data_IF_243572813326
#
_entry.id   IF_243572813326
#
_cell.length_a   1.000
_cell.length_b   1.000
_cell.length_c   1.000
_cell.angle_alpha   90.00
_cell.angle_beta   90.00
_cell.angle_gamma   90.00
#
_symmetry.space_group_name_H-M   'P 1'
#
loop_
_entity.id
_entity.type
_entity.pdbx_description
1 polymer ?
#
# COMPACT_ATOMS: atom_id res chain seq x y z
N UNK A 1 15.12 20.47 2.58
CA UNK A 1 16.26 19.60 3.49
C UNK A 1 16.03 18.60 3.70
N UNK A 2 14.99 17.82 4.25
CA UNK A 2 14.63 16.37 4.49
C UNK A 2 15.01 15.70 3.31
N UNK A 3 13.96 16.02 1.97
CA UNK A 3 14.58 15.36 0.86
C UNK A 3 15.78 15.10 0.02
N UNK A 4 16.87 15.57 0.85
CA UNK A 4 17.92 15.61 0.58
C UNK A 4 18.89 14.48 1.08
N UNK A 5 18.48 14.88 2.93
CA UNK A 5 18.72 13.82 3.33
C UNK A 5 18.46 12.62 3.23
N UNK A 6 17.39 12.20 2.76
CA UNK A 6 16.27 11.17 2.44
C UNK A 6 17.54 10.33 1.35
N UNK A 7 17.67 11.42 0.26
CA UNK A 7 18.89 11.06 -1.08
C UNK A 7 19.94 10.72 -0.66
N UNK A 8 20.97 11.49 0.27
CA UNK A 8 22.04 10.76 0.72
C UNK A 8 21.87 9.52 0.99
N UNK A 9 21.30 9.16 2.42
CA UNK A 9 21.22 7.93 3.21
C UNK A 9 20.50 7.38 2.20
N UNK A 10 19.80 7.18 0.96
CA UNK A 10 19.60 6.06 -0.04
C UNK A 10 21.14 5.65 -0.63
N UNK A 11 21.65 6.83 -1.16
CA UNK A 11 23.25 6.78 -1.71
C UNK A 11 24.26 5.91 -0.98
N UNK A 12 24.08 5.95 0.45
CA UNK A 12 24.86 5.56 1.41
C UNK A 12 24.51 4.11 1.73
N UNK A 13 23.05 3.98 1.92
CA UNK A 13 22.74 2.54 1.72
C UNK A 13 22.88 1.48 0.93
N UNK A 14 22.61 2.49 -0.51
CA UNK A 14 23.44 1.94 -1.92
C UNK A 14 24.59 1.19 -2.19
N UNK A 15 25.60 2.21 -1.38
CA UNK A 15 26.86 1.64 -1.40
C UNK A 15 27.87 0.01 -0.72
N UNK A 16 26.51 -0.30 0.34
CA UNK A 16 26.83 -1.36 1.09
C UNK A 16 26.65 -2.98 0.45
N UNK A 17 25.50 -2.33 -1.45
CA UNK A 17 25.25 -3.81 -1.83
C UNK A 17 26.54 -4.30 -2.39
N UNK A 18 28.15 -4.42 -2.25
CA UNK A 18 29.06 -5.06 -1.97
C UNK A 18 29.46 -6.39 -0.89
N UNK A 19 29.15 -6.36 0.06
CA UNK A 19 29.06 -6.74 1.52
C UNK A 19 28.85 -8.18 1.27
N UNK A 20 28.87 -9.32 1.95
CA UNK A 20 28.51 -10.38 1.40
C UNK A 20 27.26 -10.69 2.60
N UNK A 21 25.88 -10.79 2.54
CA UNK A 21 24.65 -10.79 3.26
C UNK A 21 24.21 -12.34 3.24
N UNK A 22 24.04 -12.92 4.26
CA UNK A 22 22.86 -13.64 4.25
C UNK A 22 21.72 -13.48 3.38
N UNK A 23 20.75 -14.09 3.32
CA UNK A 23 19.64 -14.06 2.61
C UNK A 23 18.22 -13.16 3.54
N UNK A 24 18.43 -13.39 4.99
CA UNK A 24 17.40 -12.31 5.47
C UNK A 24 17.92 -11.11 5.80
N UNK A 25 19.14 -11.17 5.92
CA UNK A 25 20.10 -9.42 5.68
C UNK A 25 20.34 -9.26 4.41
N UNK A 26 20.19 -9.86 3.44
CA UNK A 26 19.58 -9.30 1.60
C UNK A 26 18.28 -9.04 1.89
N UNK A 27 17.27 -9.63 2.13
CA UNK A 27 16.11 -9.84 1.94
C UNK A 27 15.84 -8.05 2.73
N UNK A 28 15.98 -8.26 3.58
CA UNK A 28 15.98 -6.89 4.58
C UNK A 28 16.64 -5.19 3.89
N UNK A 29 17.86 -5.23 3.58
CA UNK A 29 18.72 -4.94 2.91
C UNK A 29 17.96 -4.27 1.90
N UNK A 30 17.28 -5.09 1.01
CA UNK A 30 16.68 -4.73 -0.47
C UNK A 30 15.24 -3.87 -0.29
N UNK A 31 14.76 -4.83 0.87
CA UNK A 31 13.25 -3.70 1.28
C UNK A 31 13.59 -2.38 1.54
N UNK A 32 14.94 -2.18 2.55
CA UNK A 32 15.40 -0.68 2.73
C UNK A 32 15.46 -0.42 2.01
N UNK A 33 15.85 -0.41 0.27
CA UNK A 33 16.27 0.28 -0.40
C UNK A 33 15.09 0.69 -1.64
N UNK A 34 14.23 -0.27 -1.44
CA UNK A 34 13.12 0.26 -2.30
C UNK A 34 11.98 0.97 -1.31
N UNK A 35 12.15 1.04 0.36
CA UNK A 35 11.01 1.86 1.03
C UNK A 35 11.77 3.16 1.04
N UNK A 36 13.21 3.38 0.61
CA UNK A 36 13.83 4.53 0.23
C UNK A 36 13.24 5.43 -0.52
N UNK A 37 13.46 4.70 -1.46
CA UNK A 37 12.99 5.26 -2.85
C UNK A 37 11.91 5.97 -2.85
N UNK A 38 10.87 5.02 -1.93
CA UNK A 38 9.47 5.42 -2.50
C UNK A 38 9.28 6.52 -1.64
N UNK A 39 9.71 6.37 -0.17
CA UNK A 39 10.00 7.94 0.29
C UNK A 39 10.17 9.12 -0.17
N UNK A 40 11.37 8.94 -0.96
CA UNK A 40 12.10 9.91 -1.50
C UNK A 40 10.96 10.57 -2.66
N UNK A 41 9.81 9.16 -3.34
CA UNK A 41 8.63 9.96 -3.92
C UNK A 41 7.94 10.50 -3.69
N UNK A 42 6.94 10.09 -2.59
CA UNK A 42 6.47 10.86 -1.25
C UNK A 42 6.75 11.86 -0.98
N UNK A 43 8.23 12.24 -0.07
CA UNK A 43 8.54 13.80 -0.13
C UNK A 43 8.34 14.46 -1.29
N UNK A 44 8.99 14.05 -2.45
CA UNK A 44 9.08 14.87 -4.01
C UNK A 44 7.46 15.40 -3.90
N UNK A 45 6.63 14.23 -3.61
CA UNK A 45 5.03 14.82 -4.09
C UNK A 45 4.42 15.85 -2.71
N UNK A 46 4.86 15.81 -1.58
CA UNK A 46 4.49 16.73 -0.66
C UNK A 46 4.95 17.89 -1.14
N UNK A 47 6.60 17.74 -1.22
CA UNK A 47 7.35 19.49 -1.67
C UNK A 47 6.63 20.08 -3.07
N UNK A 48 6.04 19.44 -3.86
CA UNK A 48 5.33 19.95 -5.19
C UNK A 48 4.52 20.58 -4.91
N UNK A 49 3.21 19.82 -3.73
CA UNK A 49 2.31 20.34 -3.39
C UNK A 49 2.21 21.66 -2.62
N UNK A 50 3.06 22.19 -2.36
CA UNK A 50 3.22 23.15 -1.27
C UNK A 50 4.38 24.21 -2.02
N UNK A 51 4.71 24.14 -2.86
CA UNK A 51 5.71 25.19 -4.12
C UNK A 51 4.17 25.90 -4.88
N UNK A 52 5.01 26.73 -4.68
CA UNK A 52 3.87 28.37 -5.12
C UNK A 52 4.43 27.60 -7.08
N UNK A 53 2.80 27.93 -7.50
CA UNK A 53 3.22 27.34 -9.23
C UNK A 53 4.05 28.67 -9.52
N UNK A 54 4.86 28.38 -10.04
CA UNK A 54 5.55 29.61 -10.88
C UNK A 54 5.16 29.47 -12.57
N UNK A 55 4.03 30.15 -12.76
CA UNK A 55 3.18 30.57 -14.09
C UNK A 55 2.21 30.44 -13.84
N UNK A 56 1.48 31.37 -13.55
CA UNK A 56 0.57 31.36 -14.38
C UNK A 56 0.08 31.98 -15.77
N UNK A 57 -0.48 30.70 -16.67
CA UNK A 57 -0.76 31.13 -18.11
C UNK A 57 -1.14 29.67 -18.39
N UNK A 58 -2.72 29.88 -18.37
CA UNK A 58 -3.35 29.20 -19.42
C UNK A 58 -3.49 27.65 -19.07
N UNK A 59 -3.96 26.56 -18.42
CA UNK A 59 -4.96 26.01 -18.45
C UNK A 59 -5.18 25.24 -17.29
N UNK A 60 -7.17 25.35 -17.16
CA UNK A 60 -7.59 24.62 -16.15
C UNK A 60 -6.77 24.15 -14.62
N UNK A 61 -7.14 24.68 -13.51
CA UNK A 61 -7.17 24.72 -12.15
C UNK A 61 -7.00 23.41 -11.61
N UNK A 62 -5.32 22.95 -11.93
CA UNK A 62 -4.71 21.79 -10.98
C UNK A 62 -4.78 22.17 -10.05
N UNK A 63 -5.56 21.65 -8.70
CA UNK A 63 -5.55 21.71 -7.57
C UNK A 63 -4.09 21.82 -6.56
N UNK A 64 -3.51 22.86 -6.23
CA UNK A 64 -2.71 22.85 -5.09
C UNK A 64 -3.01 21.58 -4.45
N UNK A 65 -2.24 20.19 -4.09
CA UNK A 65 -2.05 19.50 -2.90
C UNK A 65 -2.95 19.38 -1.34
N UNK A 66 -4.14 19.10 -1.54
CA UNK A 66 -4.87 18.68 -0.06
C UNK A 66 -3.78 18.65 1.02
N UNK A 67 -3.70 19.88 2.36
CA UNK A 67 -3.12 19.36 3.25
C UNK A 67 -3.15 18.26 3.73
N UNK A 68 -4.11 17.15 3.85
CA UNK A 68 -4.06 15.76 3.86
C UNK A 68 -3.59 15.17 3.02
N UNK A 69 -3.02 15.48 1.66
CA UNK A 69 -2.58 14.81 0.99
C UNK A 69 -0.92 14.66 1.35
N UNK A 70 -0.62 15.64 1.89
CA UNK A 70 0.60 16.04 2.16
C UNK A 70 1.19 15.45 3.83
N UNK A 71 0.38 15.31 4.84
CA UNK A 71 0.12 14.44 5.77
C UNK A 71 -0.16 12.69 5.51
N UNK A 72 -0.57 12.69 4.55
CA UNK A 72 -0.65 11.25 4.04
C UNK A 72 0.76 10.92 3.68
N UNK A 73 1.36 11.26 2.48
CA UNK A 73 2.61 10.96 2.16
C UNK A 73 4.05 10.96 3.13
N UNK A 74 3.90 11.92 3.82
CA UNK A 74 4.91 12.07 5.15
C UNK A 74 4.39 10.50 6.27
N UNK A 75 3.51 10.34 6.46
CA UNK A 75 2.93 9.32 7.01
C UNK A 75 3.38 7.81 6.60
N UNK A 76 3.26 7.91 4.99
CA UNK A 76 3.69 6.68 4.48
C UNK A 76 5.48 7.04 4.49
N UNK A 77 5.90 7.88 4.51
CA UNK A 77 7.11 7.55 4.26
C UNK A 77 8.08 7.43 5.77
N UNK A 78 7.23 8.04 6.88
CA UNK A 78 7.71 7.23 8.27
C UNK A 78 7.35 5.97 8.35
N UNK A 79 6.08 5.50 7.68
CA UNK A 79 5.70 3.90 8.09
C UNK A 79 7.41 3.25 7.01
N UNK A 80 7.27 3.70 5.70
CA UNK A 80 8.57 3.00 5.17
C UNK A 80 9.90 2.73 6.05
N UNK A 81 10.14 4.31 7.08
CA UNK A 81 11.39 3.59 7.64
C UNK A 81 11.68 2.48 8.37
N UNK A 82 9.85 2.80 9.10
CA UNK A 82 10.00 2.09 10.49
C UNK A 82 9.98 0.68 9.95
N UNK A 83 9.79 0.29 8.69
CA UNK A 83 9.61 -1.24 7.79
C UNK A 83 11.02 -1.61 7.89
N UNK A 84 11.70 -0.15 7.08
CA UNK A 84 13.07 -0.81 6.83
C UNK A 84 13.72 -1.21 8.41
N UNK A 85 13.95 -0.56 9.27
CA UNK A 85 14.37 -0.36 10.52
C UNK A 85 13.59 -2.07 11.08
N UNK A 86 12.68 -2.57 11.06
CA UNK A 86 11.96 -3.89 11.65
C UNK A 86 12.87 -5.16 10.56
N UNK A 87 12.89 -4.32 9.79
CA UNK A 87 13.86 -5.24 8.68
C UNK A 87 14.81 -6.43 8.66
N UNK A 88 15.38 -5.87 10.12
CA UNK A 88 16.65 -5.84 10.66
C UNK A 88 16.67 -6.40 12.32
N UNK A 89 15.58 -6.25 12.81
CA UNK A 89 15.72 -6.72 14.50
C UNK A 89 16.06 -7.93 14.63
N UNK A 90 15.48 -9.08 13.77
CA UNK A 90 16.00 -10.41 14.00
C UNK A 90 17.32 -10.25 13.05
N UNK A 91 18.04 -9.51 12.58
CA UNK A 91 19.20 -9.79 11.73
C UNK A 91 20.78 -9.95 12.95
N UNK A 92 20.83 -11.32 12.75
CA UNK A 92 22.52 -11.59 13.40
C UNK A 92 23.64 -10.98 12.47
N UNK A 93 23.63 -9.91 12.25
CA UNK A 93 25.24 -9.30 11.27
C UNK A 93 26.19 -10.18 11.35
N UNK A 94 26.69 -10.69 12.60
CA UNK A 94 27.93 -11.04 12.81
C UNK A 94 29.27 -10.17 13.11
N UNK A 95 28.59 -8.91 13.73
CA UNK A 95 29.72 -7.70 13.74
C UNK A 95 30.13 -7.01 12.37
N UNK A 96 28.99 -7.45 11.44
CA UNK A 96 29.24 -6.80 9.92
C UNK A 96 28.73 -5.65 9.66
N UNK A 97 27.94 -4.83 11.05
CA UNK A 97 27.69 -3.19 10.82
C UNK A 97 26.83 -2.96 10.05
N UNK A 98 26.37 -3.94 9.39
CA UNK A 98 25.36 -3.03 8.22
C UNK A 98 24.09 -2.71 9.05
N UNK A 99 23.80 -3.65 9.78
CA UNK A 99 22.28 -2.82 10.68
C UNK A 99 22.50 -1.55 10.98
N UNK A 100 23.78 -1.75 11.92
CA UNK A 100 24.21 0.24 12.70
C UNK A 100 24.18 1.20 11.86
N UNK A 101 25.02 0.42 10.66
CA UNK A 101 25.29 1.71 9.59
C UNK A 101 23.70 2.23 8.83
N UNK A 102 22.55 1.32 8.58
CA UNK A 102 21.31 1.89 8.10
C UNK A 102 20.56 2.00 9.29
N UNK A 103 20.31 2.01 10.69
CA UNK A 103 19.28 2.28 11.83
C UNK A 103 20.12 3.66 12.13
N UNK A 104 21.47 4.17 12.01
CA UNK A 104 21.81 5.17 12.29
C UNK A 104 21.48 6.31 11.19
N UNK A 105 21.90 5.69 9.88
CA UNK A 105 21.68 6.60 8.92
C UNK A 105 19.65 7.21 9.04
N UNK A 106 18.50 5.96 8.96
CA UNK A 106 17.58 6.76 9.27
C UNK A 106 17.14 6.98 10.23
N UNK A 107 17.56 6.37 11.56
CA UNK A 107 16.68 7.56 12.96
C UNK A 107 16.65 9.29 12.55
N UNK A 108 17.77 9.89 12.31
CA UNK A 108 18.30 11.42 11.39
C UNK A 108 16.91 11.55 11.07
N UNK A 109 16.67 10.82 9.72
CA UNK A 109 15.27 11.00 8.86
C UNK A 109 14.09 10.35 9.30
N UNK A 110 13.64 9.85 10.28
CA UNK A 110 12.84 9.14 11.12
C UNK A 110 12.29 10.64 11.93
N UNK A 111 12.91 11.70 12.22
CA UNK A 111 12.94 12.11 13.54
C UNK A 111 12.27 13.82 12.49
N UNK A 112 13.52 14.02 11.43
CA UNK A 112 13.23 14.98 10.38
C UNK A 112 11.64 14.57 9.65
N UNK A 113 11.26 13.50 9.85
CA UNK A 113 9.38 13.46 8.61
C UNK A 113 8.87 13.47 9.70
N UNK A 114 8.90 13.00 10.91
CA UNK A 114 8.19 13.42 12.10
C UNK A 114 7.83 14.84 12.62
N UNK A 115 8.65 15.47 12.58
CA UNK A 115 9.09 16.91 13.12
C UNK A 115 8.18 17.34 11.30
N UNK A 116 8.59 17.12 10.23
CA UNK A 116 7.56 17.89 9.16
C UNK A 116 6.01 17.25 9.27
N UNK A 117 5.81 15.97 9.84
CA UNK A 117 4.37 15.55 10.07
C UNK A 117 3.56 16.44 10.77
N UNK A 118 4.53 16.14 12.45
CA UNK A 118 3.63 17.51 13.21
C UNK A 118 3.41 18.76 12.66
N UNK A 119 4.36 19.27 11.91
CA UNK A 119 4.27 20.95 11.76
C UNK A 119 2.44 20.50 10.38
N UNK A 120 2.77 20.26 9.45
CA UNK A 120 1.82 20.03 8.34
C UNK A 120 -0.02 19.32 9.43
N UNK A 121 0.30 18.65 10.55
CA UNK A 121 -0.54 18.03 11.16
C UNK A 121 -1.59 18.91 12.09
N UNK A 122 -0.92 19.91 12.65
CA UNK A 122 -1.01 20.83 13.68
C UNK A 122 -1.70 21.93 12.60
N UNK A 123 -1.43 22.10 11.41
CA UNK A 123 -2.10 23.55 10.53
C UNK A 123 -3.33 22.80 9.73
N UNK A 124 -3.43 21.16 9.35
CA UNK A 124 -4.79 21.05 8.98
C UNK A 124 -6.04 20.82 10.16
N UNK A 125 -5.22 21.02 11.57
CA UNK A 125 -6.32 20.52 12.84
C UNK A 125 -7.07 21.70 13.38
N UNK A 126 -6.97 23.31 12.84
CA UNK A 126 -7.29 24.04 12.47
C UNK A 126 -8.74 24.64 14.05
N UNK A 127 -8.23 24.30 15.69
CA UNK A 127 -8.80 25.14 16.42
C UNK A 127 -8.43 25.92 16.85
N UNK A 128 -9.54 27.35 17.11
CA UNK A 128 -9.33 28.50 16.94
C UNK A 128 -8.02 28.94 18.43
N UNK A 129 -6.69 28.91 17.67
CA UNK A 129 -5.97 29.94 18.62
C UNK A 129 -4.35 29.76 17.61
N UNK A 130 -4.42 31.71 17.31
CA UNK A 130 -3.16 32.68 17.61
C UNK A 130 -2.39 31.80 16.68
N UNK A 131 -2.08 33.23 15.30
CA UNK A 131 -1.43 32.59 14.47
C UNK A 131 0.16 32.92 14.34
N UNK A 132 1.18 32.15 13.81
CA UNK A 132 2.45 32.34 13.36
C UNK A 132 2.83 31.39 11.86
N UNK A 133 2.01 31.40 10.83
CA UNK A 133 2.53 31.32 9.75
C UNK A 133 2.29 32.72 8.58
N UNK A 134 2.31 34.00 9.14
CA UNK A 134 2.12 34.40 8.05
C UNK A 134 2.69 35.03 7.04
N UNK A 135 3.67 33.86 6.36
CA UNK A 135 4.71 34.14 5.88
C UNK A 135 5.15 32.74 4.83
N UNK A 136 3.85 31.92 4.67
CA UNK A 136 4.04 30.97 3.89
C UNK A 136 2.35 30.27 3.38
N UNK A 137 2.14 30.97 2.07
CA UNK A 137 0.96 30.77 1.34
C UNK A 137 0.15 29.61 1.36
N UNK A 138 -0.33 29.30 2.22
CA UNK A 138 -1.15 28.00 2.37
C UNK A 138 -2.60 28.89 2.44
N UNK A 139 -3.20 28.89 1.53
CA UNK A 139 -4.74 29.22 0.77
C UNK A 139 -5.36 28.25 1.84
N UNK A 140 -6.05 28.75 2.91
CA UNK A 140 -6.89 27.69 3.65
C UNK A 140 -8.38 28.32 2.62
N UNK A 141 -9.02 27.02 2.52
CA UNK A 141 -10.43 27.28 1.96
C UNK A 141 -11.02 25.93 3.09
N UNK A 142 -11.40 26.72 4.25
CA UNK A 142 -12.41 25.74 5.05
C UNK A 142 -13.27 24.99 4.42
N UNK A 143 -13.56 23.48 4.57
CA UNK A 143 -15.05 22.71 4.59
C UNK A 143 -14.83 22.45 5.92
N UNK A 144 -15.75 23.08 6.86
CA UNK A 144 -15.83 22.32 7.70
C UNK A 144 -16.63 21.18 7.73
N UNK A 145 -16.30 20.04 8.35
CA UNK A 145 -17.63 18.86 7.86
C UNK A 145 -18.28 18.87 9.10
N UNK A 146 -19.58 19.63 8.78
CA UNK A 146 -20.58 19.52 9.68
C UNK A 146 -20.78 17.65 10.06
N UNK A 147 -20.41 17.68 11.34
CA UNK A 147 -21.35 15.77 11.64
C UNK A 147 -22.55 15.68 11.85
N UNK A 148 -23.05 16.41 11.39
CA UNK A 148 -24.96 17.11 11.13
C UNK A 148 -25.49 17.31 9.99
N UNK A 149 -24.80 17.07 8.77
CA UNK A 149 -25.83 17.54 7.37
C UNK A 149 -26.22 16.12 6.92
N UNK A 150 -27.62 16.22 6.99
CA UNK A 150 -28.00 14.60 6.09
C UNK A 150 -27.44 14.80 4.95
N UNK A 151 -26.46 14.46 4.75
CA UNK A 151 -25.93 14.16 3.34
C UNK A 151 -26.62 12.87 2.56
N UNK A 152 -27.32 13.11 1.42
CA UNK A 152 -28.06 11.96 1.24
C UNK A 152 -27.01 10.49 0.46
N UNK A 153 -27.18 9.49 1.07
CA UNK A 153 -26.64 8.05 0.84
C UNK A 153 -27.15 7.74 -0.71
N UNK A 154 -26.92 8.14 -1.43
CA UNK A 154 -27.84 7.71 -2.75
C UNK A 154 -26.96 8.35 -3.76
N UNK A 155 -25.98 9.05 -3.80
CA UNK A 155 -25.24 9.21 -4.85
C UNK A 155 -23.80 9.40 -5.43
N UNK A 156 -23.56 7.87 -4.69
CA UNK A 156 -22.00 7.86 -4.80
C UNK A 156 -22.07 6.01 -4.84
N UNK A 157 -22.79 5.14 -4.62
CA UNK A 157 -22.78 3.79 -5.17
C UNK A 157 -21.97 3.14 -3.90
N UNK A 158 -21.73 3.98 -2.49
CA UNK A 158 -21.13 3.64 -1.30
C UNK A 158 -19.38 3.29 -1.76
N UNK A 159 -18.88 4.28 -2.29
CA UNK A 159 -17.28 4.48 -3.31
C UNK A 159 -17.23 5.60 -2.28
N UNK A 160 -15.54 5.26 -2.35
CA UNK A 160 -14.63 6.91 -1.68
C UNK A 160 -14.66 8.22 -2.31
N UNK A 161 -14.74 9.35 -2.45
CA UNK A 161 -15.32 10.42 -2.67
C UNK A 161 -13.89 10.51 -3.93
N UNK A 162 -13.05 10.48 -3.48
CA UNK A 162 -11.42 10.55 -4.35
C UNK A 162 -11.97 9.19 -5.44
N UNK A 163 -12.32 8.63 -5.52
CA UNK A 163 -12.48 7.33 -6.30
C UNK A 163 -13.15 8.33 -7.57
N UNK A 164 -12.89 8.05 -9.16
CA UNK A 164 -13.37 8.89 -10.39
C UNK A 164 -14.84 8.14 -10.62
N UNK A 165 -15.33 9.17 -11.01
CA UNK A 165 -16.68 8.43 -11.51
C UNK A 165 -16.48 7.29 -12.20
N UNK A 166 -15.43 7.80 -13.35
CA UNK A 166 -15.25 6.71 -14.30
C UNK A 166 -14.54 5.29 -13.36
N UNK A 167 -13.85 4.94 -12.84
CA UNK A 167 -13.22 3.84 -11.98
C UNK A 167 -14.35 3.00 -11.60
N UNK A 168 -15.22 4.15 -10.95
CA UNK A 168 -16.49 3.57 -10.03
C UNK A 168 -17.41 2.33 -11.12
N UNK A 169 -18.11 3.82 -11.82
CA UNK A 169 -18.66 2.31 -13.35
C UNK A 169 -17.74 1.56 -13.80
N UNK A 170 -16.45 1.58 -13.87
CA UNK A 170 -15.45 0.24 -14.46
C UNK A 170 -15.53 -1.02 -13.74
N UNK A 171 -15.59 -0.50 -12.32
CA UNK A 171 -15.82 -1.74 -10.96
C UNK A 171 -17.39 -2.29 -11.00
N UNK A 172 -18.48 -1.22 -11.34
CA UNK A 172 -19.55 -1.77 -11.21
C UNK A 172 -19.80 -2.66 -12.79
N UNK A 173 -19.36 -2.22 -13.73
CA UNK A 173 -19.35 -2.83 -14.83
C UNK A 173 -19.23 -4.52 -14.93
N UNK A 174 -20.11 -5.13 -15.64
CA UNK A 174 -20.32 -6.48 -16.04
C UNK A 174 -18.26 -7.19 -17.05
N UNK A 175 -17.73 -7.90 -16.21
CA UNK A 175 -16.80 -8.25 -17.14
C UNK A 175 -16.79 -8.41 -18.76
N UNK A 176 -17.86 -8.88 -19.31
CA UNK A 176 -17.92 -8.97 -20.39
C UNK A 176 -18.30 -8.10 -21.29
N UNK A 177 -18.31 -6.39 -20.60
CA UNK A 177 -18.85 -5.80 -21.49
C UNK A 177 -17.39 -4.30 -21.22
N UNK A 178 -16.28 -4.98 -20.35
CA UNK A 178 -15.16 -4.15 -20.47
C UNK A 178 -14.08 -4.47 -21.61
N UNK A 179 -13.17 -3.74 -21.70
CA UNK A 179 -12.32 -3.71 -22.84
C UNK A 179 -11.36 -3.56 -22.35
N UNK A 180 -10.41 -4.74 -22.19
CA UNK A 180 -9.11 -4.92 -21.81
C UNK A 180 -7.87 -4.06 -22.20
N UNK A 181 -6.96 -3.65 -22.09
CA UNK A 181 -6.02 -3.03 -22.96
C UNK A 181 -4.74 -4.38 -23.23
N UNK A 182 -4.86 -5.28 -21.83
CA UNK A 182 -4.13 -6.51 -22.20
C UNK A 182 -4.62 -7.78 -21.77
N UNK A 183 -4.60 -8.82 -22.25
CA UNK A 183 -4.81 -9.65 -21.27
C UNK A 183 -4.17 -10.83 -21.53
N UNK A 184 -4.14 -11.49 -19.95
CA UNK A 184 -3.23 -12.14 -19.44
C UNK A 184 -3.88 -14.04 -19.79
N UNK A 185 -3.46 -14.91 -20.11
CA UNK A 185 -3.84 -16.59 -20.26
C UNK A 185 -2.81 -17.19 -20.24
N UNK A 186 -3.41 -17.86 -19.31
CA UNK A 186 -2.00 -19.52 -19.35
C UNK A 186 -1.95 -20.42 -20.63
N UNK A 187 -3.68 -20.74 -21.15
CA UNK A 187 -3.28 -21.40 -22.21
C UNK A 187 -2.34 -20.48 -23.36
N UNK A 188 -2.34 -19.22 -23.55
CA UNK A 188 -1.72 -18.52 -24.73
C UNK A 188 -2.79 -18.19 -24.96
N UNK A 189 -3.76 -18.08 -25.21
CA UNK A 189 -5.01 -17.43 -26.05
C UNK A 189 -4.83 -16.00 -25.20
N UNK A 190 -4.11 -14.98 -24.72
CA UNK A 190 -4.37 -13.58 -24.69
C UNK A 190 -3.22 -13.01 -25.05
N UNK A 191 -2.91 -11.67 -24.48
CA UNK A 191 -1.60 -11.09 -24.77
C UNK A 191 -0.57 -11.53 -24.05
N UNK A 192 -0.23 -12.12 -23.29
CA UNK A 192 0.46 -12.48 -22.47
C UNK A 192 0.43 -13.61 -22.05
N UNK A 193 1.50 -14.81 -21.50
CA UNK A 193 0.97 -15.69 -20.65
C UNK A 193 1.20 -15.97 -18.80
N UNK A 194 1.89 -14.60 -18.42
CA UNK A 194 2.55 -14.63 -17.24
C UNK A 194 1.79 -13.05 -16.95
N UNK A 195 1.60 -13.26 -15.84
CA UNK A 195 1.45 -11.71 -15.16
C UNK A 195 2.41 -10.81 -14.91
N UNK A 196 3.23 -11.19 -14.92
CA UNK A 196 4.66 -10.19 -14.95
C UNK A 196 5.03 -9.90 -15.73
N UNK A 197 4.79 -10.17 -17.45
CA UNK A 197 4.83 -9.53 -18.37
C UNK A 197 4.08 -8.84 -18.71
N UNK A 198 2.87 -9.12 -18.37
CA UNK A 198 1.65 -7.92 -18.34
C UNK A 198 2.48 -6.97 -17.65
N UNK A 199 2.36 -7.10 -16.49
CA UNK A 199 3.25 -5.90 -15.76
C UNK A 199 4.25 -5.16 -16.33
N UNK A 200 5.08 -5.62 -17.04
CA UNK A 200 5.83 -5.54 -17.42
C UNK A 200 5.62 -4.47 -18.79
N UNK A 201 5.48 -4.65 -19.48
CA UNK A 201 4.43 -4.46 -20.64
C UNK A 201 3.61 -3.20 -20.21
N UNK A 202 2.77 -2.90 -19.40
CA UNK A 202 2.58 -1.85 -19.64
C UNK A 202 3.04 -0.18 -19.50
N UNK A 203 2.17 0.64 -19.75
CA UNK A 203 3.49 1.98 -19.11
C UNK A 203 3.67 2.55 -18.01
N UNK A 204 4.28 2.71 -17.73
CA UNK A 204 5.14 3.40 -16.65
C UNK A 204 3.98 5.44 -16.81
N UNK A 205 3.85 5.99 -15.00
CA UNK A 205 2.88 7.03 -15.08
C UNK A 205 2.13 6.91 -15.91
N UNK A 206 0.82 5.70 -16.40
CA UNK A 206 0.10 6.32 -17.37
C UNK A 206 -0.72 7.14 -16.20
N UNK A 207 -1.30 8.44 -16.73
CA UNK A 207 -2.94 9.40 -17.08
C UNK A 207 -3.97 8.57 -16.98
N UNK A 208 -4.04 7.70 -17.77
CA UNK A 208 -5.37 6.74 -17.93
C UNK A 208 -5.35 4.98 -17.18
N UNK A 209 -5.73 4.58 -16.82
CA UNK A 209 -6.75 3.52 -16.42
C UNK A 209 -6.05 2.32 -17.70
N UNK A 210 -4.99 1.63 -16.92
CA UNK A 210 -4.57 0.94 -17.76
C UNK A 210 -5.34 -0.82 -17.38
N UNK A 211 -6.32 -1.58 -17.99
CA UNK A 211 -7.04 -3.08 -17.88
C UNK A 211 -6.47 -3.84 -18.03
N UNK A 212 -5.93 -4.68 -17.41
CA UNK A 212 -5.15 -6.00 -17.23
C UNK A 212 -6.47 -7.22 -17.01
N UNK A 213 -7.06 -7.64 -18.11
CA UNK A 213 -8.18 -8.75 -18.06
C UNK A 213 -7.29 -9.93 -17.67
N UNK A 214 -7.06 -11.00 -16.70
CA UNK A 214 -6.60 -12.26 -16.12
C UNK A 214 -7.29 -13.45 -16.23
N UNK A 215 -6.94 -14.19 -17.22
CA UNK A 215 -8.08 -15.42 -17.63
C UNK A 215 -8.21 -16.08 -15.92
N UNK A 216 -9.28 -17.56 -15.75
CA UNK A 216 -9.37 -18.06 -14.84
C UNK A 216 -8.04 -19.20 -15.56
N UNK A 217 -7.65 -19.25 -14.12
CA UNK A 217 -6.18 -20.16 -13.60
C UNK A 217 -5.69 -19.78 -12.43
N UNK A 218 -4.95 -20.37 -12.08
CA UNK A 218 -3.80 -20.63 -10.64
C UNK A 218 -2.81 -19.98 -11.34
N UNK A 219 -2.03 -18.80 -10.79
CA UNK A 219 -0.92 -18.21 -11.62
C UNK A 219 -0.30 -18.06 -10.26
N UNK A 220 1.27 -18.66 -10.29
CA UNK A 220 2.25 -19.47 -9.35
C UNK A 220 3.73 -18.58 -10.14
N UNK A 221 3.67 -17.12 -9.59
CA UNK A 221 4.55 -16.47 -10.37
C UNK A 221 5.74 -15.36 -9.13
N UNK A 222 6.75 -15.87 -8.87
CA UNK A 222 7.57 -15.51 -7.56
C UNK A 222 7.79 -13.34 -7.92
N UNK A 223 7.75 -13.40 -6.59
CA UNK A 223 7.64 -11.77 -6.63
C UNK A 223 7.16 -10.80 -7.27
N UNK A 224 5.76 -11.09 -7.60
CA UNK A 224 4.80 -10.04 -8.97
C UNK A 224 4.62 -8.57 -7.94
N UNK A 225 4.95 -7.75 -8.83
CA UNK A 225 5.08 -6.74 -7.99
C UNK A 225 4.42 -5.68 -9.28
N UNK A 226 3.34 -4.80 -8.75
CA UNK A 226 2.48 -3.65 -9.70
C UNK A 226 3.75 -2.33 -8.48
N UNK A 227 4.73 -2.21 -9.27
CA UNK A 227 5.75 -1.47 -8.71
C UNK A 227 5.31 0.57 -8.69
N UNK A 228 5.54 1.45 -8.36
CA UNK A 228 5.47 2.66 -8.13
C UNK A 228 5.61 3.47 -9.25
N UNK A 229 6.58 3.48 -10.20
CA UNK A 229 5.86 3.72 -11.24
C UNK A 229 5.14 3.64 -12.49
N UNK A 230 4.23 2.29 -12.21
CA UNK A 230 3.35 1.64 -13.01
C UNK A 230 2.01 1.94 -12.28
N UNK A 231 1.66 3.16 -12.35
CA UNK A 231 0.56 3.59 -12.25
C UNK A 231 -1.05 3.72 -12.79
N UNK A 232 -2.33 3.59 -12.04
CA UNK A 232 -3.66 3.44 -12.43
C UNK A 232 -3.71 2.10 -13.40
N UNK A 233 -3.12 0.95 -13.24
CA UNK A 233 -3.04 -0.29 -13.28
C UNK A 233 -4.66 -1.25 -12.61
N UNK A 234 -5.24 -1.70 -13.24
CA UNK A 234 -6.72 -2.15 -13.13
C UNK A 234 -5.95 -4.02 -13.37
N UNK A 235 -6.26 -4.71 -12.20
CA UNK A 235 -6.60 -6.07 -12.57
C UNK A 235 -7.75 -6.78 -12.80
N UNK A 236 -8.60 -7.34 -13.78
CA UNK A 236 -9.26 -7.80 -13.42
C UNK A 236 -9.54 -9.31 -13.55
N UNK A 237 -10.07 -10.28 -12.54
CA UNK A 237 -9.89 -12.00 -13.10
C UNK A 237 -11.39 -11.91 -13.84
N UNK A 238 -11.54 -13.55 -13.64
CA UNK A 238 -12.73 -14.25 -13.96
C UNK A 238 -14.09 -14.26 -12.97
N UNK A 239 -13.66 -14.02 -11.61
CA UNK A 239 -13.92 -14.12 -10.38
C UNK A 239 -13.08 -15.07 -9.52
N UNK A 240 -13.47 -14.45 -8.00
CA UNK A 240 -12.97 -15.00 -6.87
C UNK A 240 -13.04 -16.89 -7.04
N UNK A 241 -12.00 -17.31 -6.63
CA UNK A 241 -11.85 -18.66 -6.75
C UNK A 241 -11.54 -19.37 -8.20
N UNK A 242 -11.71 -18.68 -8.98
CA UNK A 242 -11.17 -19.13 -10.78
C UNK A 242 -10.24 -18.16 -11.06
N UNK A 243 -10.17 -16.96 -10.53
CA UNK A 243 -8.37 -16.16 -10.89
C UNK A 243 -7.71 -16.25 -10.18
N UNK A 244 -6.47 -17.18 -9.45
CA UNK A 244 -6.10 -16.85 -8.63
C UNK A 244 -4.53 -16.89 -8.46
N UNK A 245 -4.19 -15.44 -8.04
CA UNK A 245 -2.45 -15.59 -7.76
C UNK A 245 -2.12 -15.59 -6.68
N UNK A 246 -1.02 -16.95 -6.90
CA UNK A 246 -0.56 -17.42 -5.35
C UNK A 246 0.80 -17.25 -5.11
N UNK A 247 1.50 -17.76 -4.17
CA UNK A 247 2.96 -17.63 -3.97
C UNK A 247 2.99 -18.67 -2.52
N UNK A 248 3.99 -18.98 -2.31
CA UNK A 248 3.97 -20.05 -0.63
C UNK A 248 5.71 -18.97 -0.06
N UNK A 249 5.82 -17.82 -0.64
CA UNK A 249 6.93 -17.51 0.66
C UNK A 249 6.95 -16.64 1.94
N UNK A 250 7.64 -17.16 2.69
CA UNK A 250 7.39 -16.55 4.03
C UNK A 250 8.81 -16.47 5.21
N UNK A 251 8.69 -15.99 5.92
CA UNK A 251 9.53 -15.52 7.36
C UNK A 251 10.79 -16.94 7.48
N UNK A 252 10.10 -17.98 7.45
CA UNK A 252 11.03 -18.99 7.54
C UNK A 252 11.90 -19.22 5.99
N UNK A 253 11.26 -19.10 5.19
CA UNK A 253 12.59 -19.09 4.39
C UNK A 253 13.28 -18.44 4.38
N UNK A 254 13.83 -17.56 5.46
CA UNK A 254 15.22 -16.47 5.23
C UNK A 254 14.66 -15.04 4.60
N UNK A 255 13.50 -14.77 4.72
CA UNK A 255 12.93 -14.10 3.75
C UNK A 255 12.10 -13.00 4.89
N UNK A 256 12.43 -11.64 4.79
CA UNK A 256 11.24 -10.84 5.04
C UNK A 256 10.12 -10.28 5.40
N UNK A 257 8.93 -10.25 6.06
CA UNK A 257 7.63 -10.55 5.84
C UNK A 257 7.74 -9.05 4.50
N UNK A 258 8.02 -8.01 4.40
CA UNK A 258 7.87 -7.08 2.96
C UNK A 258 7.92 -8.13 2.41
N UNK A 259 8.78 -9.08 1.80
CA UNK A 259 9.44 -9.84 0.80
C UNK A 259 8.56 -10.83 0.49
N UNK A 260 7.50 -11.45 1.53
CA UNK A 260 6.77 -12.77 1.57
C UNK A 260 5.55 -12.57 0.64
N UNK A 261 4.95 -11.02 -0.06
CA UNK A 261 3.83 -11.20 -1.21
C UNK A 261 3.49 -11.78 -1.71
N UNK A 262 2.32 -12.94 -2.18
CA UNK A 262 2.57 -13.56 -3.18
C UNK A 262 2.14 -12.18 -4.03
N UNK A 263 1.46 -11.08 -4.11
CA UNK A 263 1.40 -9.90 -5.02
C UNK A 263 1.34 -8.71 -4.44
N UNK A 264 2.45 -7.67 -4.37
CA UNK A 264 2.77 -6.64 -4.02
C UNK A 264 2.20 -5.48 -5.09
N UNK A 265 1.62 -4.56 -4.43
CA UNK A 265 1.04 -3.03 -5.13
C UNK A 265 1.55 -1.73 -4.53
N UNK A 266 2.25 -1.13 -5.05
CA UNK A 266 2.79 0.20 -4.57
C UNK A 266 2.16 1.42 -5.76
N UNK A 267 2.33 1.01 -7.40
CA UNK A 267 1.72 1.92 -7.90
C UNK A 267 0.09 2.82 -7.54
N UNK A 268 0.30 3.99 -7.52
CA UNK A 268 -0.97 4.92 -6.87
C UNK A 268 -2.06 4.59 -8.08
N UNK A 269 -3.35 4.44 -7.30
CA UNK A 269 -4.37 4.35 -7.84
C UNK A 269 -4.45 2.97 -8.26
N UNK A 270 -3.92 2.19 -8.22
CA UNK A 270 -3.96 0.85 -8.13
C UNK A 270 -5.51 -0.03 -7.86
N UNK A 271 -5.93 -0.40 -8.85
CA UNK A 271 -7.33 -1.80 -8.48
C UNK A 271 -7.00 -3.00 -8.85
N UNK A 272 -7.66 -3.83 -7.67
CA UNK A 272 -7.86 -5.23 -8.52
C UNK A 272 -9.55 -5.29 -8.14
N UNK A 273 -9.77 -6.75 -9.08
CA UNK A 273 -11.20 -6.52 -8.91
C UNK A 273 -11.40 -8.09 -9.11
N UNK A 274 -12.15 -9.22 -8.67
CA UNK A 274 -13.25 -10.46 -9.36
C UNK A 274 -11.67 -12.16 -9.02
N UNK A 275 -10.44 -11.10 -8.09
CA UNK A 275 -9.25 -12.04 -8.12
C UNK A 275 -9.29 -12.81 -6.86
N UNK A 276 -8.87 -13.87 -6.64
CA UNK A 276 -7.97 -14.02 -5.31
C UNK A 276 -6.41 -14.43 -5.24
N UNK A 277 -6.35 -13.79 -4.45
CA UNK A 277 -4.83 -13.84 -3.56
C UNK A 277 -4.46 -14.51 -2.75
N UNK A 278 -3.49 -15.70 -3.13
CA UNK A 278 -3.21 -16.64 -1.76
C UNK A 278 -1.96 -16.65 -1.29
N UNK A 279 -1.44 -17.20 -0.40
CA UNK A 279 -0.24 -17.47 0.16
C UNK A 279 -0.57 -18.59 1.02
N UNK A 280 -0.17 -19.66 0.47
CA UNK A 280 0.21 -21.12 0.87
C UNK A 280 1.00 -21.63 1.57
N UNK A 281 2.03 -20.74 1.89
CA UNK A 281 2.20 -21.41 3.24
C UNK A 281 2.54 -22.13 4.14
N UNK A 282 1.38 -21.92 5.11
CA UNK A 282 0.41 -22.60 5.84
C UNK A 282 1.54 -22.15 7.34
N UNK A 283 0.58 -22.26 8.16
CA UNK A 283 0.49 -21.72 9.63
C UNK A 283 1.87 -22.11 10.33
N UNK A 284 3.11 -23.19 9.98
CA UNK A 284 4.00 -23.66 10.56
C UNK A 284 5.24 -22.70 9.89
N UNK A 285 4.78 -21.58 8.75
CA UNK A 285 5.93 -21.19 8.04
C UNK A 285 6.20 -19.45 8.90
N UNK A 286 5.18 -19.45 9.75
CA UNK A 286 4.91 -17.64 10.10
C UNK A 286 4.35 -16.81 9.22
N UNK A 287 4.65 -15.88 9.42
CA UNK A 287 4.34 -14.79 8.39
C UNK A 287 4.64 -14.67 6.85
N UNK A 288 3.16 -14.84 6.09
CA UNK A 288 3.43 -15.12 4.61
C UNK A 288 2.35 -14.57 4.04
N UNK A 289 2.88 -13.39 3.37
CA UNK A 289 1.89 -12.51 3.22
C UNK A 289 1.09 -12.97 1.65
N UNK A 290 -0.37 -12.79 1.65
CA UNK A 290 -1.02 -12.90 0.05
C UNK A 290 -1.26 -11.60 -0.94
N UNK A 291 -1.52 -10.71 -0.25
CA UNK A 291 -1.50 -8.94 -0.28
C UNK A 291 -0.64 -8.27 0.32
N UNK A 292 -0.21 -7.50 -0.26
CA UNK A 292 0.68 -6.17 0.20
C UNK A 292 0.42 -4.88 -1.01
N UNK A 293 -0.08 -3.90 -0.10
CA UNK A 293 -0.83 -2.71 -0.72
C UNK A 293 0.12 -1.97 0.30
N UNK A 294 0.81 -0.66 -0.20
CA UNK A 294 1.31 0.45 -0.54
C UNK A 294 0.61 1.49 -1.75
N UNK A 295 0.13 1.50 -2.37
CA UNK A 295 -0.55 2.16 -3.29
C UNK A 295 -1.25 3.22 -3.16
N UNK A 296 -1.23 4.42 -2.76
CA UNK A 296 -2.35 5.53 -2.43
C UNK A 296 -3.74 5.44 -3.50
N UNK A 297 -4.42 5.99 -2.92
CA UNK A 297 -5.72 5.52 -3.72
C UNK A 297 -6.41 3.86 -4.52
N UNK A 298 -5.54 3.12 -3.72
CA UNK A 298 -5.74 2.14 -4.40
C UNK A 298 -7.42 1.36 -3.61
N UNK A 299 -7.98 0.59 -4.83
CA UNK A 299 -9.06 -0.10 -4.68
C UNK A 299 -9.17 -1.89 -4.88
N UNK A 300 -9.47 -2.37 -3.52
CA UNK A 300 -9.73 -3.77 -4.05
C UNK A 300 -11.49 -4.30 -3.37
N UNK A 301 -11.75 -5.21 -4.51
CA UNK A 301 -12.72 -5.30 -5.11
C UNK A 301 -13.56 -6.29 -5.42
N UNK A 302 -14.53 -6.85 -4.32
CA UNK A 302 -15.04 -8.22 -4.85
C UNK A 302 -13.49 -9.44 -5.06
N UNK A 303 -12.78 -9.30 -4.31
CA UNK A 303 -11.63 -10.20 -4.13
C UNK A 303 -11.55 -11.22 -3.34
N UNK A 304 -10.87 -12.27 -2.99
CA UNK A 304 -10.70 -13.11 -1.46
C UNK A 304 -9.09 -12.90 -1.61
N UNK A 305 -8.33 -12.62 -0.21
CA UNK A 305 -7.61 -12.38 0.33
C UNK A 305 -7.46 -14.15 1.39
N UNK A 306 -6.31 -14.93 1.08
CA UNK A 306 -6.36 -16.19 1.83
C UNK A 306 -4.84 -16.40 2.38
N UNK A 307 -4.49 -16.72 3.59
CA UNK A 307 -3.57 -16.82 4.34
C UNK A 307 -3.69 -17.61 5.49
N UNK A 308 -2.52 -17.67 6.41
CA UNK A 308 -2.66 -17.73 7.91
C UNK A 308 -2.55 -16.56 8.42
N UNK A 309 -0.89 -16.66 8.81
CA UNK A 309 -0.49 -15.16 9.35
C UNK A 309 0.24 -14.30 8.12
N UNK A 310 -0.15 -12.70 8.74
CA UNK A 310 0.39 -11.77 8.34
C UNK A 310 -0.76 -11.87 6.89
N UNK A 311 -1.63 -12.36 6.29
CA UNK A 311 -2.16 -12.34 5.17
C UNK A 311 -2.39 -10.89 4.48
N UNK A 312 -3.31 -10.17 4.89
CA UNK A 312 -3.15 -8.63 4.22
C UNK A 312 -2.42 -7.72 5.24
N UNK A 313 -1.45 -7.73 3.88
CA UNK A 313 -0.20 -6.45 4.37
C UNK A 313 -0.53 -4.91 3.95
N UNK A 314 -1.85 -4.12 4.89
CA UNK A 314 -2.64 -2.72 4.53
C UNK A 314 -1.06 -1.85 4.68
N UNK A 315 -0.03 -1.99 3.90
CA UNK A 315 1.18 -1.38 4.14
C UNK A 315 1.63 0.28 4.87
N UNK A 316 0.52 1.28 3.49
CA UNK A 316 0.90 2.53 3.97
C UNK A 316 -0.08 2.93 3.03
N UNK A 317 -0.33 4.55 2.90
CA UNK A 317 -1.11 5.15 2.10
C UNK A 317 -2.78 5.25 2.36
N UNK A 318 -3.85 5.46 1.46
CA UNK A 318 -4.95 5.60 1.35
C UNK A 318 -5.24 4.34 0.89
N UNK A 319 -6.80 3.23 1.43
CA UNK A 319 -6.74 2.03 0.68
C UNK A 319 -7.98 1.97 0.71
N UNK A 320 -9.00 1.34 0.02
CA UNK A 320 -10.20 1.20 0.21
C UNK A 320 -10.59 -0.85 -0.40
N UNK A 321 -11.24 -1.55 0.40
CA UNK A 321 -11.53 -3.23 0.91
C UNK A 321 -12.93 -2.83 0.30
N UNK A 322 -13.71 -3.73 -0.44
CA UNK A 322 -15.05 -3.89 -0.40
C UNK A 322 -15.38 -5.06 -1.10
N UNK A 323 -16.17 -5.49 -0.30
CA UNK A 323 -17.11 -6.88 -0.74
C UNK A 323 -16.31 -8.37 -0.79
N UNK A 324 -14.93 -7.89 -0.07
CA UNK A 324 -13.67 -9.07 -0.27
C UNK A 324 -14.17 -9.86 0.89
N UNK A 325 -13.43 -11.15 0.72
CA UNK A 325 -13.59 -12.06 1.86
C UNK A 325 -12.11 -12.35 2.24
N UNK A 326 -11.67 -12.09 3.41
CA UNK A 326 -10.02 -12.08 3.81
C UNK A 326 -9.95 -13.45 5.05
N UNK A 327 -9.03 -14.40 5.17
CA UNK A 327 -8.84 -15.19 5.62
C UNK A 327 -7.05 -15.50 6.43
N UNK A 328 -7.52 -15.85 7.71
CA UNK A 328 -5.67 -15.64 8.24
C UNK A 328 -6.38 -15.90 9.88
N UNK A 329 -5.21 -15.70 10.66
CA UNK A 329 -4.98 -16.40 12.07
C UNK A 329 -4.32 -15.43 12.70
N UNK A 330 -3.37 -15.22 12.60
CA UNK A 330 -2.44 -14.55 13.40
C UNK A 330 -2.22 -12.98 12.39
N UNK A 331 -2.75 -11.67 13.25
CA UNK A 331 -2.33 -10.56 12.23
C UNK A 331 -2.97 -10.50 11.05
N UNK A 332 -3.93 -10.93 10.68
CA UNK A 332 -4.05 -11.21 9.27
C UNK A 332 -4.08 -10.15 8.72
N UNK A 333 -4.52 -8.97 9.15
CA UNK A 333 -4.71 -7.64 8.55
C UNK A 333 -3.91 -6.59 9.23
N UNK A 334 -2.79 -6.52 8.62
CA UNK A 334 -1.72 -5.60 9.57
C UNK A 334 -1.36 -4.74 8.78
N UNK A 335 -0.55 -3.52 9.49
CA UNK A 335 0.47 -2.35 8.57
C UNK A 335 -0.47 -0.92 9.30
N UNK A 336 0.06 -0.08 8.75
CA UNK A 336 -0.14 1.24 8.91
C UNK A 336 -0.72 2.18 7.83
N UNK A 337 -1.69 1.63 6.65
CA UNK A 337 -2.17 2.64 6.10
C UNK A 337 -3.43 3.58 6.59
N UNK A 338 -3.99 4.16 6.02
CA UNK A 338 -5.24 4.70 6.30
C UNK A 338 -6.36 3.83 5.48
N UNK A 339 -6.87 3.21 6.07
CA UNK A 339 -7.75 1.93 5.07
C UNK A 339 -9.24 1.76 5.82
N UNK A 340 -10.02 1.32 4.60
CA UNK A 340 -11.17 0.81 5.13
C UNK A 340 -11.76 -0.52 4.42
N UNK A 341 -12.04 -1.42 5.58
CA UNK A 341 -12.85 -2.46 5.04
C UNK A 341 -14.09 -2.09 4.92
N UNK A 342 -15.30 -2.17 3.47
CA UNK A 342 -16.25 -2.08 3.82
C UNK A 342 -17.26 -3.38 3.38
N UNK A 343 -18.47 -3.86 3.92
CA UNK A 343 -19.21 -5.18 3.27
C UNK A 343 -18.39 -5.96 3.39
N UNK A 344 -16.71 -6.46 3.92
CA UNK A 344 -16.23 -7.79 3.32
C UNK A 344 -16.80 -8.42 4.56
N UNK A 345 -16.40 -10.22 4.30
CA UNK A 345 -16.59 -10.91 5.53
C UNK A 345 -14.91 -11.24 5.79
N UNK A 346 -14.52 -11.48 6.81
CA UNK A 346 -13.36 -11.53 7.69
C UNK A 346 -13.47 -13.20 8.40
N UNK A 347 -12.56 -14.16 8.07
CA UNK A 347 -12.85 -15.40 8.55
C UNK A 347 -11.86 -16.16 9.07
N UNK A 348 -11.65 -16.25 10.45
CA UNK A 348 -10.70 -16.34 11.49
C UNK A 348 -10.41 -18.07 11.05
N UNK A 349 -9.22 -18.66 10.78
CA UNK A 349 -8.90 -19.77 10.46
C UNK A 349 -9.04 -20.35 11.70
N UNK A 350 -8.72 -21.53 11.46
CA UNK A 350 -7.71 -22.54 12.81
C UNK A 350 -6.65 -22.52 12.81
N UNK A 351 -6.10 -21.71 14.34
CA UNK A 351 -4.13 -21.49 14.42
C UNK A 351 -4.06 -22.83 15.05
N UNK A 352 -2.13 -22.62 14.81
CA UNK A 352 -2.14 -23.90 15.42
C UNK A 352 -1.93 -24.06 16.83
N UNK A 353 -2.04 -25.13 17.61
CA UNK A 353 -1.98 -24.97 19.38
C UNK A 353 -1.70 -23.56 19.90
N UNK A 354 -1.58 -23.86 20.89
CA UNK A 354 -1.56 -22.45 21.77
C UNK A 354 -1.50 -21.07 20.47
N UNK A 355 -1.75 -20.77 19.37
CA UNK A 355 -1.91 -19.71 18.79
C UNK A 355 -2.78 -19.10 19.51
N UNK A 356 -3.20 -17.47 19.01
CA UNK A 356 -4.58 -17.21 19.44
C UNK A 356 -4.65 -16.21 18.17
N UNK A 357 -6.05 -15.71 17.59
CA UNK A 357 -6.05 -15.20 16.60
C UNK A 357 -6.36 -14.07 16.90
N UNK A 358 -5.96 -13.26 16.19
CA UNK A 358 -5.36 -11.82 16.01
C UNK A 358 -6.11 -11.02 14.04
N UNK A 359 -7.16 -10.47 14.02
CA UNK A 359 -7.66 -9.97 13.05
C UNK A 359 -6.60 -8.87 12.72
N UNK A 360 -6.84 -7.86 13.57
CA UNK A 360 -5.56 -6.87 13.10
C UNK A 360 -4.44 -6.61 13.81
N UNK A 361 -3.62 -5.79 13.48
CA UNK A 361 -2.38 -5.35 13.92
C UNK A 361 -1.84 -4.28 13.77
N UNK A 362 -2.58 -3.06 13.48
CA UNK A 362 -2.09 -1.88 13.44
C UNK A 362 -1.00 -1.32 14.13
N UNK A 363 -0.12 -0.85 12.98
CA UNK A 363 0.81 -0.24 13.48
C UNK A 363 1.63 1.42 13.57
N UNK A 364 0.51 1.83 13.95
CA UNK A 364 0.73 3.66 14.37
C UNK A 364 1.47 4.10 15.07
N UNK A 365 2.86 4.55 15.24
CA UNK A 365 3.83 5.26 15.58
C UNK A 365 4.27 6.35 16.27
N UNK A 366 3.86 7.45 14.81
CA UNK A 366 3.69 8.81 15.35
C UNK A 366 2.12 9.33 15.52
N UNK A 367 1.65 10.20 16.37
CA UNK A 367 0.25 10.28 16.30
C UNK A 367 -0.32 11.36 15.39
N UNK A 368 0.93 11.81 14.96
CA UNK A 368 0.18 12.88 13.60
C UNK A 368 0.16 12.51 12.35
N UNK A 369 0.73 10.56 12.52
CA UNK A 369 -0.18 9.94 11.63
C UNK A 369 -1.32 9.90 11.12
N UNK A 370 -2.03 10.11 10.14
CA UNK A 370 -3.33 10.23 10.04
C UNK A 370 -4.13 8.56 9.03
N UNK A 371 -3.46 7.55 9.89
CA UNK A 371 -3.43 5.90 9.34
C UNK A 371 -4.59 5.46 10.86
N UNK A 372 -4.56 4.04 9.92
CA UNK A 372 -5.67 3.11 11.11
C UNK A 372 -6.07 2.28 9.88
N UNK A 373 -6.95 1.47 10.92
CA UNK A 373 -7.97 0.42 10.25
C UNK A 373 -8.98 0.90 10.64
N UNK A 374 -9.89 0.50 9.41
CA UNK A 374 -11.18 1.02 9.58
C UNK A 374 -12.26 -0.29 9.03
N UNK A 375 -12.80 -1.19 10.01
CA UNK A 375 -13.77 -1.86 9.81
C UNK A 375 -14.70 -1.84 9.51
N UNK A 376 -16.09 -1.51 8.23
CA UNK A 376 -17.28 -0.84 8.37
C UNK A 376 -18.06 -1.92 7.63
N UNK A 377 -19.45 -2.48 8.73
CA UNK A 377 -20.68 -3.19 7.81
C UNK A 377 -19.81 -4.14 7.24
N UNK A 378 -18.62 -5.03 8.40
CA UNK A 378 -18.15 -6.11 7.64
C UNK A 378 -18.67 -7.11 8.55
N UNK A 379 -18.68 -8.37 8.24
CA UNK A 379 -18.79 -9.86 8.86
C UNK A 379 -17.80 -10.45 9.73
N UNK A 380 -17.30 -10.92 10.98
CA UNK A 380 -16.42 -11.56 10.93
C UNK A 380 -17.18 -12.40 11.62
N UNK A 381 -16.10 -14.14 11.27
CA UNK A 381 -16.79 -15.10 11.36
C UNK A 381 -15.15 -16.46 11.50
N UNK A 382 -15.83 -17.30 11.86
CA UNK A 382 -14.43 -18.39 12.22
C UNK A 382 -14.78 -19.16 10.72
N UNK A 383 -13.26 -19.69 10.01
CA UNK A 383 -13.69 -20.14 8.96
C UNK A 383 -14.34 -21.67 9.20
N UNK A 384 -15.44 -22.20 8.32
CA UNK A 384 -15.90 -23.17 8.38
C UNK A 384 -15.27 -24.62 8.72
N UNK A 385 -13.74 -24.23 7.45
CA UNK A 385 -13.18 -25.32 6.66
C UNK A 385 -11.97 -25.06 7.50
#
# INVERSE_FOLDING_TARGET
MTLQRVGNALSGVSEITNLKMDQRLRSAYEDCLELLEDSMDQLTQSLFSIAPATDKSDSDGAAVGSTDDVVTWLSAALTNQDTCTEGFEDVNDGGGGVKDQVESKLKELSELVSNCLSLYAASSDGDGGGGDFSGVPVQNRRRRRSLLEKEDYSSGGGFPEWMSRKDRRLVETPISAIQADIVVSKEGNGTYKTIGEAIKAAPQKSSRRIIIYVKAGRYEEKMLKVGRKKTNLMFIGDGKGKTVITGSQSVADGLTTFHTPSFAATGAGFIARDITFENTAGPAKHQAVALRVGADHSVVYHCDISGYQDSLYVHSQRQFYRECDIYGTVDFIFGNAAVVLQKCNIFARKPMAEQKITITAQNRKDPNQNTGISIHNCRIYPDPT
#
